data_IF_328013161329
#
_entry.id   IF_328013161329
#
_cell.length_a   1.000
_cell.length_b   1.000
_cell.length_c   1.000
_cell.angle_alpha   90.00
_cell.angle_beta   90.00
_cell.angle_gamma   90.00
#
_symmetry.space_group_name_H-M   'P 1'
#
loop_
_entity.id
_entity.type
_entity.pdbx_description
1 polymer ?
#
# COMPACT_ATOMS: atom_id res chain seq x y z
N UNK A 1 -6.43 8.28 -38.34
CA UNK A 1 -7.46 7.56 -37.11
C UNK A 1 -8.51 6.42 -38.09
N UNK A 2 -7.38 5.20 -37.87
CA UNK A 2 -8.20 3.67 -38.05
C UNK A 2 -9.80 3.94 -37.23
N UNK A 3 -11.04 3.72 -38.03
CA UNK A 3 -12.01 3.70 -36.94
C UNK A 3 -12.02 2.17 -36.12
N UNK A 4 -12.54 2.12 -34.83
CA UNK A 4 -12.75 0.60 -34.43
C UNK A 4 -13.25 0.03 -35.18
N UNK A 5 -13.96 0.60 -36.17
CA UNK A 5 -14.96 -0.48 -37.06
C UNK A 5 -13.35 -1.06 -37.97
N UNK A 6 -12.83 -0.31 -38.21
CA UNK A 6 -11.78 -1.16 -39.09
C UNK A 6 -10.77 -1.92 -39.09
N UNK A 7 -10.75 -1.87 -37.31
CA UNK A 7 -9.79 -2.93 -36.31
C UNK A 7 -10.55 -4.24 -36.15
N UNK A 8 -11.91 -4.00 -36.12
CA UNK A 8 -13.07 -5.59 -36.19
C UNK A 8 -12.79 -6.02 -37.12
N UNK A 9 -13.01 -5.52 -38.69
CA UNK A 9 -13.46 -5.53 -39.65
C UNK A 9 -11.74 -6.67 -40.25
N UNK A 10 -10.57 -6.26 -40.03
CA UNK A 10 -9.42 -6.71 -39.99
C UNK A 10 -9.11 -8.18 -39.25
N UNK A 11 -9.64 -8.10 -37.83
CA UNK A 11 -9.93 -9.01 -37.10
C UNK A 11 -10.59 -10.54 -37.63
N UNK A 12 -11.98 -10.07 -38.35
CA UNK A 12 -12.69 -10.98 -39.15
C UNK A 12 -12.54 -11.49 -40.14
N UNK A 13 -11.73 -10.70 -40.90
CA UNK A 13 -10.65 -11.25 -42.28
C UNK A 13 -9.49 -11.99 -42.00
N UNK A 14 -8.80 -11.94 -41.02
CA UNK A 14 -7.99 -12.69 -40.66
C UNK A 14 -8.15 -13.92 -39.68
N UNK A 15 -9.14 -13.85 -38.85
CA UNK A 15 -9.97 -15.01 -38.81
C UNK A 15 -10.12 -15.89 -39.54
N UNK A 16 -10.95 -15.51 -40.52
CA UNK A 16 -11.49 -16.33 -41.66
C UNK A 16 -10.81 -16.91 -42.21
N UNK A 17 -9.28 -15.79 -42.77
CA UNK A 17 -8.77 -16.60 -43.37
C UNK A 17 -7.60 -17.65 -42.70
N UNK A 18 -7.74 -17.83 -41.22
CA UNK A 18 -6.98 -19.05 -40.32
C UNK A 18 -8.34 -20.33 -40.91
N UNK A 19 -9.57 -20.01 -40.33
CA UNK A 19 -10.33 -20.90 -40.65
C UNK A 19 -10.57 -21.56 -41.91
N UNK A 20 -10.33 -20.61 -43.32
CA UNK A 20 -10.03 -21.70 -44.32
C UNK A 20 -9.00 -21.90 -44.57
N UNK A 21 -7.68 -21.98 -44.10
CA UNK A 21 -6.57 -22.22 -44.12
C UNK A 21 -6.65 -23.63 -43.67
N UNK A 22 -7.47 -24.45 -42.59
CA UNK A 22 -7.22 -25.72 -41.92
C UNK A 22 -8.25 -26.12 -42.11
N UNK A 23 -8.59 -27.55 -43.63
CA UNK A 23 -9.47 -28.30 -43.83
C UNK A 23 -8.18 -29.54 -43.60
N UNK A 24 -8.49 -29.77 -42.14
CA UNK A 24 -8.21 -31.46 -41.47
C UNK A 24 -8.03 -31.45 -40.35
N UNK A 25 -9.06 -31.56 -39.35
CA UNK A 25 -8.55 -32.47 -38.22
C UNK A 25 -9.77 -32.26 -37.07
N UNK A 26 -11.00 -33.08 -37.31
CA UNK A 26 -12.18 -33.23 -36.95
C UNK A 26 -11.68 -33.53 -35.32
N UNK A 27 -11.90 -33.01 -34.57
CA UNK A 27 -12.08 -33.20 -32.80
C UNK A 27 -13.50 -32.83 -32.33
N UNK A 28 -14.23 -33.44 -32.02
CA UNK A 28 -15.51 -33.11 -30.97
C UNK A 28 -15.31 -33.05 -29.74
N UNK A 29 -16.65 -32.30 -28.80
CA UNK A 29 -16.08 -31.71 -27.36
C UNK A 29 -16.63 -33.02 -26.89
N UNK A 30 -16.63 -33.19 -25.75
CA UNK A 30 -16.78 -33.74 -24.51
C UNK A 30 -16.30 -33.79 -23.06
N UNK A 31 -17.27 -32.59 -22.20
CA UNK A 31 -17.91 -32.79 -21.47
C UNK A 31 -17.04 -32.99 -19.87
N UNK A 32 -17.98 -32.23 -18.91
CA UNK A 32 -17.68 -32.11 -17.54
C UNK A 32 -17.43 -33.86 -16.73
N UNK A 33 -16.74 -33.80 -16.00
CA UNK A 33 -17.31 -34.95 -14.18
C UNK A 33 -16.21 -34.65 -13.21
N UNK A 34 -16.87 -34.26 -12.53
CA UNK A 34 -15.90 -34.40 -10.98
C UNK A 34 -15.34 -35.86 -10.75
N UNK A 35 -14.48 -35.72 -10.06
CA UNK A 35 -14.00 -36.26 -8.32
C UNK A 35 -12.73 -36.41 -8.31
N UNK A 36 -12.38 -36.08 -6.31
CA UNK A 36 -11.49 -36.37 -5.30
C UNK A 36 -10.27 -37.28 -5.85
N UNK A 37 -9.67 -37.04 -4.81
CA UNK A 37 -8.87 -37.91 -3.99
C UNK A 37 -7.67 -36.77 -2.92
N UNK A 38 -7.96 -36.71 -1.18
CA UNK A 38 -7.23 -36.86 -0.89
C UNK A 38 -5.72 -37.59 -0.91
N UNK A 39 -4.74 -36.73 -0.66
CA UNK A 39 -3.28 -37.39 0.05
C UNK A 39 -2.40 -36.62 1.50
N UNK A 40 -3.31 -37.15 2.21
CA UNK A 40 -2.89 -36.53 3.97
C UNK A 40 -1.10 -37.05 3.99
N UNK A 41 0.16 -36.16 4.14
CA UNK A 41 1.21 -36.90 4.74
C UNK A 41 2.20 -35.92 6.03
N UNK A 42 1.12 -36.20 7.27
CA UNK A 42 1.62 -36.42 8.55
C UNK A 42 3.39 -36.55 8.49
N UNK A 43 3.86 -36.02 9.31
CA UNK A 43 5.17 -36.37 10.55
C UNK A 43 6.27 -35.68 10.80
N UNK A 44 5.71 -34.91 12.02
CA UNK A 44 6.54 -35.13 13.46
C UNK A 44 8.00 -34.64 13.24
N UNK A 45 8.51 -33.70 14.03
CA UNK A 45 9.45 -34.16 15.85
C UNK A 45 9.79 -32.67 15.85
N UNK A 46 9.47 -32.49 16.85
CA UNK A 46 9.67 -31.47 17.85
C UNK A 46 10.64 -31.97 19.24
N UNK A 47 11.57 -31.14 19.54
CA UNK A 47 11.36 -31.09 21.13
C UNK A 47 11.82 -29.61 21.99
N UNK A 48 11.25 -29.78 22.55
CA UNK A 48 11.40 -28.74 23.86
C UNK A 48 13.15 -28.88 24.98
N UNK A 49 13.34 -28.11 25.69
CA UNK A 49 13.46 -27.94 27.14
C UNK A 49 14.59 -26.50 26.96
N UNK A 50 14.60 -25.44 28.11
CA UNK A 50 14.18 -25.52 29.24
C UNK A 50 15.40 -24.54 30.50
N UNK A 51 14.69 -23.85 31.40
CA UNK A 51 15.33 -22.78 32.08
C UNK A 51 16.74 -22.62 32.60
N UNK A 52 17.21 -21.67 32.94
CA UNK A 52 18.06 -21.50 34.15
C UNK A 52 18.57 -20.04 34.40
N UNK A 53 18.12 -19.73 35.52
CA UNK A 53 18.11 -18.00 36.52
C UNK A 53 20.24 -18.41 37.17
N UNK A 54 20.24 -16.78 36.75
CA UNK A 54 20.65 -16.23 38.17
C UNK A 54 21.48 -14.93 38.13
N UNK A 55 22.12 -14.20 39.21
CA UNK A 55 21.86 -12.78 39.63
C UNK A 55 22.93 -11.61 39.45
N UNK A 56 22.87 -10.85 39.97
CA UNK A 56 23.45 -9.49 41.12
C UNK A 56 24.54 -8.13 40.03
N UNK A 57 24.09 -7.08 40.51
CA UNK A 57 24.57 -5.82 41.11
C UNK A 57 26.27 -5.41 39.86
N UNK A 58 26.14 -3.84 39.24
CA UNK A 58 26.51 -2.62 40.37
C UNK A 58 26.52 -1.43 39.72
N UNK A 59 25.81 -0.33 39.90
CA UNK A 59 26.52 1.06 40.32
C UNK A 59 27.34 1.71 38.77
N UNK A 60 25.97 2.96 38.62
CA UNK A 60 26.75 3.98 38.58
C UNK A 60 27.27 5.09 36.80
N UNK A 61 26.53 6.15 37.01
CA UNK A 61 26.90 7.45 36.20
C UNK A 61 25.70 7.52 34.70
N UNK A 62 25.29 8.79 35.00
CA UNK A 62 24.64 9.70 35.21
C UNK A 62 25.42 10.68 33.68
N UNK A 63 24.42 10.58 32.66
CA UNK A 63 24.47 12.07 31.57
C UNK A 63 23.21 12.17 30.59
N UNK A 64 22.86 13.18 31.31
CA UNK A 64 22.17 14.47 30.53
C UNK A 64 21.42 13.39 28.31
N UNK A 65 20.77 12.85 28.71
CA UNK A 65 19.80 13.07 27.47
C UNK A 65 18.84 14.33 26.61
N UNK A 66 19.21 14.67 25.56
CA UNK A 66 18.45 15.73 25.13
C UNK A 66 17.48 15.23 24.38
N UNK A 67 15.95 15.77 24.31
CA UNK A 67 15.27 15.74 24.17
C UNK A 67 15.13 15.81 22.57
N UNK A 68 15.16 14.72 22.07
CA UNK A 68 14.32 15.04 20.20
C UNK A 68 12.85 14.32 19.99
N UNK A 69 11.75 14.95 19.97
CA UNK A 69 10.37 14.37 19.67
C UNK A 69 10.19 13.75 18.35
N UNK A 70 10.26 12.76 18.65
CA UNK A 70 9.95 12.16 17.32
C UNK A 70 8.68 11.97 17.30
N UNK A 71 7.55 11.86 16.58
CA UNK A 71 5.92 11.57 16.56
C UNK A 71 5.96 10.56 15.84
N UNK A 72 6.29 9.11 16.25
CA UNK A 72 6.18 7.65 15.94
C UNK A 72 4.40 7.40 15.90
N UNK A 73 3.48 7.02 14.91
CA UNK A 73 2.16 6.32 14.73
C UNK A 73 2.63 5.13 14.48
N UNK A 74 2.54 4.36 16.27
CA UNK A 74 2.57 3.41 16.17
C UNK A 74 0.71 3.02 16.17
N UNK A 75 0.12 1.69 15.94
CA UNK A 75 -0.92 1.38 15.51
C UNK A 75 -0.99 0.76 16.99
N UNK A 76 -1.77 1.00 18.19
CA UNK A 76 -2.54 0.49 19.47
C UNK A 76 -3.02 -0.89 19.03
N UNK A 77 -2.19 -1.86 19.35
CA UNK A 77 -3.18 -3.32 19.59
C UNK A 77 -2.99 -3.39 21.39
N UNK A 78 -3.77 -2.66 22.30
CA UNK A 78 -3.78 -3.09 23.38
C UNK A 78 -4.70 -4.26 23.85
N UNK A 79 -3.89 -5.25 24.06
CA UNK A 79 -4.71 -6.14 24.60
C UNK A 79 -4.44 -6.24 25.91
N UNK A 80 -4.94 -5.43 26.83
CA UNK A 80 -4.64 -5.72 28.11
C UNK A 80 -5.36 -7.25 28.77
N UNK A 81 -4.51 -8.26 28.66
CA UNK A 81 -5.35 -8.96 29.90
C UNK A 81 -4.86 -8.72 31.13
N UNK A 82 -6.80 -8.55 31.79
CA UNK A 82 -6.38 -7.85 33.31
C UNK A 82 -6.54 -9.82 33.64
N UNK A 83 -5.36 -9.95 34.30
CA UNK A 83 -5.22 -11.27 35.37
C UNK A 83 -5.59 -10.63 36.91
N UNK A 84 -7.31 -10.89 37.29
CA UNK A 84 -7.45 -10.80 38.27
C UNK A 84 -7.80 -12.20 38.97
N UNK A 85 -7.45 -13.14 39.91
CA UNK A 85 -7.69 -13.94 40.79
C UNK A 85 -8.69 -13.55 41.77
N UNK A 86 -9.71 -14.04 41.96
CA UNK A 86 -10.82 -14.48 43.29
C UNK A 86 -11.90 -13.33 42.85
N UNK A 87 -12.85 -14.16 42.72
CA UNK A 87 -14.70 -13.85 42.90
C UNK A 87 -14.69 -12.26 43.88
N UNK A 88 -15.16 -11.36 42.48
CA UNK A 88 -16.30 -10.48 43.18
C UNK A 88 -16.96 -10.11 41.60
N UNK A 89 -18.09 -9.97 41.17
CA UNK A 89 -18.63 -9.84 40.01
C UNK A 89 -19.01 -8.10 39.97
N UNK A 90 -17.38 -7.71 39.18
CA UNK A 90 -17.55 -6.16 39.09
C UNK A 90 -18.52 -6.39 37.72
N UNK A 91 -19.77 -5.50 37.61
CA UNK A 91 -20.42 -4.94 36.78
C UNK A 91 -20.13 -4.23 36.26
N UNK A 92 -19.03 -4.48 34.65
CA UNK A 92 -18.75 -3.35 34.11
C UNK A 92 -20.37 -2.97 33.28
N UNK A 93 -20.43 -1.59 33.72
CA UNK A 93 -21.72 -0.77 33.20
C UNK A 93 -21.36 -0.53 31.73
N UNK A 94 -22.35 -1.15 31.33
CA UNK A 94 -22.18 -1.33 29.72
C UNK A 94 -22.71 0.06 29.12
N UNK A 95 -22.41 0.67 28.80
CA UNK A 95 -23.69 2.10 28.24
C UNK A 95 -22.43 3.03 27.59
N UNK A 96 -21.65 3.06 27.44
CA UNK A 96 -20.36 3.74 26.79
C UNK A 96 -20.83 3.83 25.56
N UNK A 97 -21.33 5.11 24.85
CA UNK A 97 -21.58 4.98 23.08
C UNK A 97 -20.18 4.51 22.52
N UNK A 98 -18.71 4.83 22.52
CA UNK A 98 -17.80 4.78 22.14
C UNK A 98 -17.51 3.21 22.12
N UNK A 99 -17.60 2.56 23.33
CA UNK A 99 -17.27 1.07 23.29
C UNK A 99 -18.22 0.26 22.66
N UNK A 100 -19.31 0.37 22.72
CA UNK A 100 -20.52 -0.09 21.48
C UNK A 100 -20.33 0.31 20.16
N UNK A 101 -19.39 1.51 19.88
CA UNK A 101 -18.78 1.61 18.35
C UNK A 101 -17.84 0.56 18.15
N UNK A 102 -16.90 0.81 19.16
CA UNK A 102 -15.50 -0.16 19.32
C UNK A 102 -15.91 -1.67 18.94
N UNK A 103 -16.72 -2.49 19.75
CA UNK A 103 -17.04 -3.59 19.78
C UNK A 103 -17.81 -4.04 18.82
N UNK A 104 -18.53 -2.94 17.96
CA UNK A 104 -19.59 -3.21 16.99
C UNK A 104 -18.58 -3.41 15.56
N UNK A 105 -17.21 -1.92 15.56
CA UNK A 105 -16.03 -2.30 14.52
C UNK A 105 -15.36 -3.40 14.80
N UNK A 106 -15.00 -3.62 15.84
CA UNK A 106 -14.17 -4.88 16.26
C UNK A 106 -14.88 -6.46 15.17
N UNK A 107 -16.52 -6.61 15.93
CA UNK A 107 -17.03 -7.64 15.28
C UNK A 107 -17.12 -7.52 13.83
N UNK A 108 -17.00 -6.56 13.38
CA UNK A 108 -17.57 -6.23 11.49
C UNK A 108 -16.26 -7.00 11.16
N UNK A 109 -14.86 -6.13 11.90
CA UNK A 109 -13.23 -6.92 11.13
C UNK A 109 -13.29 -8.07 11.38
N UNK A 110 -13.67 -9.04 12.98
CA UNK A 110 -13.33 -10.39 13.15
C UNK A 110 -13.57 -11.28 12.17
N UNK A 111 -15.38 -10.91 11.85
CA UNK A 111 -16.10 -11.69 10.87
C UNK A 111 -16.23 -11.94 9.56
N UNK A 112 -15.26 -10.81 9.11
CA UNK A 112 -14.92 -9.99 7.62
C UNK A 112 -16.29 -9.71 6.84
N UNK A 113 -17.66 -8.90 8.14
CA UNK A 113 -18.38 -8.92 7.35
C UNK A 113 -18.59 -7.26 6.30
N UNK A 114 -19.63 -7.71 5.29
CA UNK A 114 -19.78 -6.72 4.42
C UNK A 114 -19.95 -5.83 4.48
N UNK A 115 -20.15 -4.49 4.37
CA UNK A 115 -20.10 -3.04 4.09
C UNK A 115 -21.59 -2.74 4.29
N UNK A 116 -22.40 -3.09 2.98
CA UNK A 116 -23.20 -3.27 3.05
C UNK A 116 -24.16 -3.80 4.31
N UNK A 117 -24.10 -5.15 4.82
CA UNK A 117 -25.09 -5.82 5.82
C UNK A 117 -24.85 -5.10 7.23
N UNK A 118 -23.32 -4.68 7.16
CA UNK A 118 -23.14 -3.41 8.30
C UNK A 118 -24.13 -2.41 7.99
N UNK A 119 -23.87 -1.65 7.04
CA UNK A 119 -24.95 -0.07 7.02
C UNK A 119 -26.41 -0.65 7.24
N UNK A 120 -27.14 -1.72 6.74
CA UNK A 120 -27.96 -2.37 6.80
C UNK A 120 -28.32 -2.66 8.49
N UNK A 121 -27.65 -3.29 9.34
CA UNK A 121 -27.83 -3.66 10.41
C UNK A 121 -27.51 -1.81 11.44
N UNK A 122 -26.95 -1.19 11.24
CA UNK A 122 -26.55 0.27 11.44
C UNK A 122 -27.99 1.10 11.33
N UNK A 123 -28.43 0.69 10.36
CA UNK A 123 -29.65 1.65 9.63
C UNK A 123 -31.01 1.20 11.33
N UNK A 124 -31.14 -0.29 11.24
CA UNK A 124 -32.02 -0.79 11.97
C UNK A 124 -31.89 -0.51 13.53
N UNK A 125 -30.33 -0.44 14.00
CA UNK A 125 -30.14 -0.63 15.34
C UNK A 125 -30.33 1.24 15.66
N UNK A 126 -30.10 1.79 14.13
CA UNK A 126 -30.41 3.23 14.49
C UNK A 126 -31.88 3.89 14.93
N UNK A 127 -32.75 3.22 13.91
CA UNK A 127 -34.11 3.79 13.72
C UNK A 127 -35.09 3.01 14.72
N UNK A 128 -35.02 1.82 14.62
CA UNK A 128 -35.60 0.51 15.58
C UNK A 128 -35.15 0.75 16.96
N UNK A 129 -33.75 0.88 17.43
CA UNK A 129 -33.59 0.71 18.69
C UNK A 129 -33.39 1.93 19.37
N UNK A 130 -33.50 3.15 18.68
CA UNK A 130 -33.26 4.75 19.16
C UNK A 130 -31.82 4.50 19.62
N UNK A 131 -30.56 4.17 19.20
CA UNK A 131 -29.16 4.02 19.17
C UNK A 131 -29.23 5.59 18.19
N UNK A 132 -29.16 7.07 18.44
CA UNK A 132 -28.58 7.57 17.72
C UNK A 132 -27.24 8.18 17.35
N UNK A 133 -26.67 7.54 18.91
CA UNK A 133 -25.29 7.92 18.80
C UNK A 133 -23.91 7.31 17.93
N UNK A 134 -24.65 5.87 17.01
CA UNK A 134 -24.79 4.99 16.21
C UNK A 134 -24.64 5.77 14.88
N UNK A 135 -23.17 5.47 14.26
CA UNK A 135 -23.14 6.11 12.64
C UNK A 135 -24.42 5.33 11.22
N UNK A 136 -24.57 6.05 10.40
CA UNK A 136 -25.80 5.44 9.36
C UNK A 136 -24.48 4.33 8.51
N UNK A 137 -23.43 5.06 8.79
CA UNK A 137 -22.05 4.50 7.65
C UNK A 137 -21.31 3.59 8.62
N UNK A 138 -20.74 2.71 7.93
CA UNK A 138 -19.51 1.59 8.56
C UNK A 138 -18.76 2.54 8.38
N UNK A 139 -18.11 3.06 7.38
CA UNK A 139 -16.96 3.80 7.42
C UNK A 139 -16.95 4.48 8.63
N UNK A 140 -17.72 5.79 9.06
CA UNK A 140 -17.89 6.40 10.24
C UNK A 140 -17.94 5.33 11.33
N UNK A 141 -18.16 4.32 11.44
CA UNK A 141 -18.19 3.36 12.17
C UNK A 141 -16.49 2.77 12.93
N UNK A 142 -15.75 2.72 11.76
CA UNK A 142 -14.83 2.54 11.65
C UNK A 142 -13.88 3.62 11.76
N UNK A 143 -14.27 4.69 11.98
CA UNK A 143 -13.60 6.07 11.94
C UNK A 143 -12.24 6.46 11.19
N UNK A 144 -12.69 6.20 10.19
CA UNK A 144 -12.16 6.54 8.44
C UNK A 144 -12.26 7.54 9.05
N UNK A 145 -12.34 8.87 9.72
CA UNK A 145 -11.97 10.39 9.79
C UNK A 145 -11.09 10.48 8.09
N UNK A 146 -11.24 11.31 7.28
CA UNK A 146 -10.91 11.74 6.46
C UNK A 146 -9.73 12.65 6.71
N UNK A 147 -9.11 12.38 7.39
CA UNK A 147 -7.91 13.00 7.99
C UNK A 147 -7.63 14.02 6.87
N UNK A 148 -7.91 15.84 7.58
CA UNK A 148 -7.60 16.44 6.18
C UNK A 148 -6.41 16.33 6.19
N UNK A 149 -5.76 16.05 5.16
CA UNK A 149 -4.48 15.60 4.20
C UNK A 149 -3.58 16.76 4.26
N UNK A 150 -3.11 17.03 4.91
CA UNK A 150 -1.92 18.07 5.61
C UNK A 150 -0.87 17.42 4.84
N UNK A 151 -0.23 18.91 3.72
CA UNK A 151 0.36 19.25 3.31
C UNK A 151 0.63 18.62 1.85
N UNK A 152 -0.61 19.10 0.92
CA UNK A 152 -1.27 19.22 -0.21
C UNK A 152 -0.75 20.66 -0.91
N UNK A 153 0.19 19.81 -1.71
CA UNK A 153 0.49 21.33 -2.87
C UNK A 153 0.24 21.69 -4.01
N UNK A 154 -0.07 23.01 -3.81
CA UNK A 154 -0.84 23.21 -5.40
C UNK A 154 0.74 23.09 -6.57
N UNK A 155 0.30 22.55 -7.41
CA UNK A 155 1.36 22.08 -8.98
C UNK A 155 0.38 22.94 -10.27
N UNK A 156 0.44 24.03 -10.54
CA UNK A 156 -0.05 24.50 -11.31
C UNK A 156 -1.62 24.69 -11.02
N UNK A 157 -2.33 23.74 -12.44
CA UNK A 157 -3.91 23.21 -12.52
C UNK A 157 -3.93 22.09 -11.33
N UNK A 158 -3.03 21.63 -10.91
CA UNK A 158 -3.00 20.64 -10.41
C UNK A 158 -2.40 20.73 -8.31
N UNK A 159 -2.96 19.12 -7.92
CA UNK A 159 -2.50 18.80 -6.60
C UNK A 159 -1.31 17.92 -6.57
N UNK A 160 -0.03 18.09 -5.32
CA UNK A 160 0.92 16.89 -5.52
C UNK A 160 0.74 16.81 -3.75
N UNK A 161 1.40 15.52 -3.30
CA UNK A 161 1.07 15.20 -1.87
C UNK A 161 2.78 14.11 -2.08
N UNK A 162 3.71 14.31 -1.41
CA UNK A 162 4.56 13.98 -1.01
C UNK A 162 4.88 13.27 0.44
N UNK A 163 4.87 11.48 0.13
CA UNK A 163 4.80 10.91 1.17
C UNK A 163 6.26 10.90 1.79
N UNK A 164 7.28 10.80 0.71
CA UNK A 164 8.59 10.37 1.47
C UNK A 164 9.17 9.51 0.96
N UNK A 165 10.19 9.12 0.32
CA UNK A 165 11.32 7.64 0.53
C UNK A 165 11.81 7.68 1.92
N UNK A 166 12.38 7.84 2.20
CA UNK A 166 12.71 7.99 4.19
C UNK A 166 11.46 7.16 4.91
N UNK A 167 10.04 7.43 4.72
CA UNK A 167 9.28 7.36 5.13
C UNK A 167 8.66 6.18 4.43
N UNK A 168 8.59 5.69 3.16
CA UNK A 168 8.47 4.17 2.72
C UNK A 168 9.36 3.83 2.78
N UNK A 169 10.76 3.86 3.50
CA UNK A 169 11.76 2.88 3.85
C UNK A 169 11.81 2.46 5.04
N UNK A 170 11.35 3.49 5.81
CA UNK A 170 11.33 3.14 7.25
C UNK A 170 9.77 2.69 7.53
N UNK A 171 8.86 2.39 6.36
CA UNK A 171 8.10 1.13 6.68
C UNK A 171 8.22 0.00 6.03
N UNK A 172 9.31 -0.51 5.65
CA UNK A 172 9.34 -2.01 5.18
C UNK A 172 10.73 -2.36 5.56
N UNK A 173 11.26 -1.42 6.72
CA UNK A 173 12.62 -1.87 7.86
C UNK A 173 13.22 -3.49 7.69
N UNK A 174 11.71 -3.86 8.15
CA UNK A 174 11.34 -5.53 8.47
C UNK A 174 12.19 -6.38 7.48
N UNK A 175 12.37 -5.96 6.53
CA UNK A 175 12.77 -6.33 4.82
C UNK A 175 13.72 -6.03 4.21
N UNK A 176 14.83 -5.01 5.28
CA UNK A 176 15.84 -4.23 4.61
C UNK A 176 16.73 -4.99 5.16
N UNK A 177 17.85 -5.63 4.50
CA UNK A 177 19.06 -6.42 4.84
C UNK A 177 19.89 -5.57 5.73
N UNK A 178 21.45 -6.13 6.34
CA UNK A 178 22.09 -5.62 7.21
C UNK A 178 23.00 -4.85 6.49
N UNK A 179 22.93 -4.77 4.73
CA UNK A 179 24.04 -4.30 3.80
C UNK A 179 23.63 -2.53 4.52
N UNK A 180 24.85 -1.95 4.44
CA UNK A 180 25.22 -0.05 4.53
C UNK A 180 24.20 0.49 3.29
N UNK A 181 23.91 -0.36 2.46
CA UNK A 181 23.91 0.24 1.19
C UNK A 181 22.42 -0.07 0.65
N UNK A 182 21.29 0.59 0.64
CA UNK A 182 19.66 0.49 0.30
C UNK A 182 19.53 0.95 -1.07
N UNK A 183 19.61 -0.14 -1.76
CA UNK A 183 19.41 -0.34 -3.72
C UNK A 183 17.59 0.66 -3.38
N UNK A 184 17.74 1.18 -4.67
CA UNK A 184 16.68 1.98 -5.05
C UNK A 184 16.24 1.39 -6.10
N UNK A 185 14.81 1.29 -6.53
CA UNK A 185 14.20 1.19 -8.03
C UNK A 185 12.95 1.88 -7.94
N UNK A 186 13.00 3.38 -8.52
CA UNK A 186 12.15 3.83 -9.27
C UNK A 186 11.17 3.81 -10.43
N UNK A 187 10.03 3.67 -10.41
CA UNK A 187 8.76 4.14 -11.06
C UNK A 187 7.97 5.47 -11.07
N UNK A 188 8.05 6.08 -12.74
CA UNK A 188 7.24 6.80 -13.10
C UNK A 188 6.36 6.83 -13.87
N UNK A 189 5.18 7.35 -13.70
CA UNK A 189 4.23 6.75 -14.64
C UNK A 189 3.11 8.15 -14.69
N UNK A 190 2.46 7.99 -15.83
CA UNK A 190 1.30 9.47 -16.40
C UNK A 190 -0.41 8.35 -16.41
N UNK A 191 -1.07 7.90 -15.96
CA UNK A 191 -1.90 7.14 -15.60
C UNK A 191 -3.56 8.56 -16.03
N UNK A 192 -4.00 8.15 -17.03
CA UNK A 192 -5.29 8.40 -17.14
C UNK A 192 -6.75 8.00 -16.04
N UNK A 193 -6.86 8.39 -15.20
CA UNK A 193 -8.05 7.84 -14.24
C UNK A 193 -9.53 7.37 -14.87
N UNK A 194 -9.82 8.37 -15.65
CA UNK A 194 -11.28 7.94 -16.35
C UNK A 194 -10.89 8.05 -17.89
N UNK A 195 -12.11 7.60 -18.54
CA UNK A 195 -12.26 7.94 -20.11
C UNK A 195 -12.81 8.88 -20.73
N UNK A 196 -13.52 9.50 -19.52
CA UNK A 196 -14.57 10.53 -19.73
C UNK A 196 -14.49 11.67 -19.08
N UNK A 197 -13.17 12.05 -18.00
CA UNK A 197 -12.42 13.19 -18.12
C UNK A 197 -11.26 13.64 -17.77
N UNK A 198 -10.78 14.06 -18.12
CA UNK A 198 -9.30 14.84 -18.10
C UNK A 198 -8.37 14.53 -17.32
N UNK A 199 -8.87 14.03 -15.86
CA UNK A 199 -8.27 13.51 -14.69
C UNK A 199 -6.97 12.65 -15.19
N UNK A 200 -5.92 13.02 -14.29
CA UNK A 200 -4.62 12.33 -14.32
C UNK A 200 -4.65 12.22 -13.43
N UNK A 201 -3.69 11.06 -13.09
CA UNK A 201 -2.59 10.43 -12.19
C UNK A 201 -0.92 10.17 -12.64
N UNK A 202 -0.36 10.65 -11.62
CA UNK A 202 0.72 10.62 -11.85
C UNK A 202 1.68 10.66 -10.43
N UNK A 203 2.14 9.43 -10.25
CA UNK A 203 2.68 8.36 -9.26
C UNK A 203 3.92 8.88 -9.45
N UNK A 204 5.05 8.93 -8.55
CA UNK A 204 6.37 8.56 -8.12
C UNK A 204 6.60 7.19 -7.16
N UNK A 205 6.64 6.04 -7.90
CA UNK A 205 6.25 4.80 -6.42
C UNK A 205 8.19 4.59 -6.44
N UNK A 206 8.13 3.75 -5.23
CA UNK A 206 9.43 3.09 -5.24
C UNK A 206 9.62 2.05 -4.90
N UNK A 207 10.41 1.08 -4.42
CA UNK A 207 10.92 -0.32 -4.06
C UNK A 207 12.04 -0.18 -3.70
N UNK A 208 12.51 -1.21 -2.50
CA UNK A 208 14.00 -1.44 -2.47
C UNK A 208 14.75 -2.81 -3.07
N UNK A 209 15.56 -2.88 -3.94
CA UNK A 209 15.85 -4.13 -4.01
C UNK A 209 16.45 -4.88 -3.67
N UNK A 210 16.36 -6.59 -3.71
CA UNK A 210 15.51 -7.20 -4.23
C UNK A 210 13.97 -7.34 -4.45
N UNK A 211 13.50 -6.68 -3.72
CA UNK A 211 12.21 -6.79 -3.41
C UNK A 211 11.24 -6.32 -3.93
N UNK A 212 10.96 -6.30 -5.17
CA UNK A 212 9.93 -5.85 -6.28
C UNK A 212 8.26 -6.29 -5.35
N UNK A 213 8.40 -6.93 -4.60
CA UNK A 213 6.58 -7.47 -4.58
C UNK A 213 5.87 -5.59 -3.17
N UNK A 214 7.49 -5.28 -2.78
CA UNK A 214 6.54 -4.02 -1.84
C UNK A 214 7.21 -2.67 -2.71
N UNK A 215 6.19 -2.40 -3.29
CA UNK A 215 6.14 -0.82 -3.72
C UNK A 215 5.09 -0.32 -3.16
N UNK A 216 5.94 1.23 -3.17
CA UNK A 216 4.94 2.51 -1.98
C UNK A 216 5.52 3.61 -3.33
N UNK A 217 4.37 4.09 -2.84
CA UNK A 217 4.66 5.79 -3.17
C UNK A 217 5.22 6.74 -2.26
N UNK A 218 5.89 7.17 -3.49
CA UNK A 218 7.18 8.57 -3.18
C UNK A 218 6.68 9.72 -3.18
N UNK A 219 5.44 10.08 -4.12
CA UNK A 219 4.95 11.22 -4.39
C UNK A 219 3.83 10.72 -5.32
N UNK A 220 2.34 11.68 -5.27
CA UNK A 220 1.06 11.54 -6.26
C UNK A 220 0.92 12.71 -6.63
N UNK A 221 1.12 12.94 -8.20
CA UNK A 221 0.61 14.38 -8.31
C UNK A 221 -0.83 13.86 -9.15
N UNK A 222 -2.30 14.75 -8.82
CA UNK A 222 -3.71 14.63 -9.24
C UNK A 222 -3.64 15.93 -10.21
N UNK A 223 -4.39 15.94 -11.26
CA UNK A 223 -4.78 17.18 -11.89
C UNK A 223 -5.19 17.09 -13.40
N UNK A 224 -6.08 17.90 -14.11
CA UNK A 224 -6.75 17.47 -14.94
C UNK A 224 -5.68 17.33 -16.07
N UNK A 225 -4.69 17.58 -15.88
CA UNK A 225 -3.55 17.65 -17.56
C UNK A 225 -2.36 17.20 -16.46
N UNK A 226 -1.57 16.67 -17.29
CA UNK A 226 -0.03 16.50 -16.85
C UNK A 226 0.65 17.53 -15.98
N UNK A 227 1.34 17.11 -14.82
CA UNK A 227 2.74 18.55 -14.51
C UNK A 227 2.82 19.58 -15.31
N UNK A 228 2.92 20.70 -15.66
CA UNK A 228 3.77 21.52 -16.74
C UNK A 228 5.20 21.35 -16.47
N UNK A 229 5.47 21.38 -15.65
CA UNK A 229 7.16 21.44 -15.50
C UNK A 229 7.41 20.27 -14.40
N UNK A 230 8.66 19.16 -15.34
CA UNK A 230 9.39 18.18 -14.23
C UNK A 230 10.08 18.79 -13.04
N UNK A 231 10.76 19.71 -12.86
CA UNK A 231 11.39 20.08 -12.12
C UNK A 231 10.56 20.57 -10.63
N UNK A 232 9.52 20.91 -10.43
CA UNK A 232 8.51 21.60 -9.68
C UNK A 232 7.96 20.00 -9.03
N UNK A 233 7.60 19.13 -10.48
CA UNK A 233 6.56 17.94 -9.55
C UNK A 233 7.96 16.96 -9.09
N UNK A 234 9.41 17.09 -9.53
CA UNK A 234 10.55 16.34 -8.97
C UNK A 234 10.84 16.95 -7.54
N UNK A 235 11.00 18.35 -7.35
CA UNK A 235 11.64 18.69 -6.78
C UNK A 235 11.91 18.11 -5.10
N UNK A 236 10.80 17.93 -4.64
CA UNK A 236 10.30 17.13 -2.94
C UNK A 236 11.28 15.69 -3.47
N UNK A 237 10.95 15.23 -4.11
CA UNK A 237 11.73 13.69 -4.48
C UNK A 237 13.60 14.04 -4.22
N UNK A 238 13.79 14.75 -5.48
CA UNK A 238 15.60 15.10 -5.97
C UNK A 238 15.88 15.72 -4.60
N UNK A 239 15.50 16.25 -3.59
CA UNK A 239 15.78 16.95 -2.69
C UNK A 239 16.06 15.69 -1.38
N UNK A 240 14.81 15.27 -1.61
CA UNK A 240 15.25 13.83 -0.46
C UNK A 240 16.31 12.98 -0.68
N UNK A 241 16.30 12.32 -2.28
CA UNK A 241 17.17 11.49 -2.59
C UNK A 241 18.65 11.72 -2.09
N UNK A 242 18.96 13.41 -2.52
CA UNK A 242 20.10 13.93 -2.43
C UNK A 242 20.73 13.70 -0.87
N UNK A 243 19.51 14.41 0.05
CA UNK A 243 20.24 14.05 1.35
C UNK A 243 19.71 12.88 2.01
N UNK A 244 19.13 11.52 1.71
CA UNK A 244 19.17 10.52 1.57
C UNK A 244 20.75 10.20 1.33
N UNK A 245 21.47 10.49 0.22
CA UNK A 245 22.49 9.70 -0.40
C UNK A 245 23.90 10.79 0.47
N UNK A 246 23.67 11.94 0.81
CA UNK A 246 24.73 12.64 1.71
C UNK A 246 24.74 12.04 3.07
N UNK A 247 23.52 12.39 3.73
CA UNK A 247 23.48 12.22 4.96
C UNK A 247 23.09 10.50 5.78
N UNK A 248 22.69 9.64 4.63
CA UNK A 248 22.31 8.38 5.09
C UNK A 248 20.67 8.82 5.84
N UNK A 249 20.18 7.68 6.00
CA UNK A 249 18.98 7.07 6.98
C UNK A 249 19.55 6.15 8.59
N UNK A 250 18.58 6.19 9.31
CA UNK A 250 18.91 5.26 9.96
C UNK A 250 17.84 4.32 10.43
N UNK A 251 17.98 3.02 9.61
CA UNK A 251 16.81 1.97 9.83
C UNK A 251 17.73 0.41 10.43
N UNK A 252 16.62 -0.12 11.36
CA UNK A 252 16.99 -1.09 12.39
C UNK A 252 18.49 -0.97 13.13
N UNK A 253 18.88 0.76 13.59
CA UNK A 253 19.55 1.33 14.65
C UNK A 253 21.12 1.98 13.67
N UNK A 254 20.79 1.19 12.54
CA UNK A 254 22.11 1.12 11.57
C UNK A 254 21.85 2.40 10.69
N UNK A 255 23.09 3.33 10.38
CA UNK A 255 23.25 4.44 9.56
C UNK A 255 23.17 3.30 8.21
N UNK A 256 22.43 3.82 7.57
CA UNK A 256 22.14 3.10 5.73
C UNK A 256 22.44 4.77 4.39
N UNK A 257 22.97 4.85 3.81
CA UNK A 257 22.75 5.16 2.26
C UNK A 257 22.27 4.35 1.45
N UNK A 258 21.33 5.50 0.67
CA UNK A 258 20.64 4.90 -0.49
C UNK A 258 21.47 5.00 -1.82
N UNK A 259 21.23 4.52 -2.61
CA UNK A 259 21.53 4.32 -4.35
C UNK A 259 20.27 4.19 -5.51
N UNK A 260 20.07 5.11 -5.74
CA UNK A 260 19.13 4.60 -6.70
C UNK A 260 19.39 4.08 -7.91
N UNK A 261 19.26 2.71 -7.99
CA UNK A 261 20.14 1.85 -9.22
C UNK A 261 19.39 2.07 -10.43
N UNK A 262 17.82 2.21 -10.30
CA UNK A 262 17.01 2.39 -12.04
C UNK A 262 16.17 2.78 -11.77
N UNK A 263 16.12 3.76 -12.56
CA UNK A 263 14.15 4.68 -13.48
C UNK A 263 13.82 4.17 -14.08
N UNK A 264 12.81 3.45 -13.92
CA UNK A 264 11.61 2.77 -14.98
C UNK A 264 10.66 3.74 -15.18
N UNK A 265 10.43 4.26 -16.58
CA UNK A 265 8.97 4.62 -16.93
C UNK A 265 8.66 4.52 -18.49
N UNK A 266 7.48 4.59 -18.75
CA UNK A 266 7.13 4.43 -20.21
C UNK A 266 7.91 5.84 -21.32
N UNK A 267 7.72 5.29 -22.38
CA UNK A 267 8.08 6.19 -23.10
C UNK A 267 7.34 8.00 -23.02
N UNK A 268 6.37 8.27 -22.94
CA UNK A 268 5.65 9.29 -22.30
C UNK A 268 6.31 10.07 -21.21
N UNK A 269 6.36 9.29 -20.27
CA UNK A 269 6.93 9.88 -18.69
C UNK A 269 8.28 10.46 -18.62
N UNK A 270 8.93 9.08 -19.54
CA UNK A 270 10.85 9.68 -20.15
C UNK A 270 10.61 10.78 -20.68
N UNK A 271 9.74 11.17 -21.79
CA UNK A 271 10.34 12.43 -22.35
C UNK A 271 9.70 14.01 -21.97
N UNK A 272 8.79 13.40 -20.67
CA UNK A 272 8.19 14.76 -19.57
C UNK A 272 9.24 14.75 -19.11
N UNK A 273 9.91 13.74 -18.07
CA UNK A 273 11.33 13.92 -16.66
C UNK A 273 12.72 14.52 -17.69
N UNK A 274 12.77 14.14 -18.80
CA UNK A 274 13.64 14.57 -19.63
C UNK A 274 13.74 15.65 -20.14
N UNK A 275 12.91 15.95 -20.93
CA UNK A 275 12.60 17.67 -21.24
C UNK A 275 12.41 17.54 -22.69
N UNK A 276 12.47 16.14 -23.33
CA UNK A 276 12.87 16.05 -24.60
C UNK A 276 11.02 15.90 -25.69
N UNK A 277 11.46 16.25 -26.83
CA UNK A 277 10.63 15.68 -27.89
C UNK A 277 10.07 14.71 -27.89
N UNK A 278 8.97 14.12 -27.66
CA UNK A 278 8.30 12.56 -27.79
C UNK A 278 9.08 11.82 -28.47
N UNK A 279 9.77 10.44 -28.31
CA UNK A 279 10.20 9.72 -29.86
C UNK A 279 9.35 8.42 -29.24
N UNK A 280 8.74 7.96 -29.96
CA UNK A 280 8.05 6.95 -30.32
C UNK A 280 8.74 5.45 -29.47
N UNK A 281 7.97 5.20 -28.24
CA UNK A 281 7.60 3.79 -28.19
C UNK A 281 8.59 3.18 -27.65
N UNK A 282 9.46 3.33 -26.81
CA UNK A 282 11.00 2.21 -26.09
C UNK A 282 10.63 2.49 -24.50
N UNK A 283 10.47 1.36 -23.84
CA UNK A 283 10.41 0.93 -22.29
C UNK A 283 12.38 1.62 -22.22
N UNK A 284 13.12 2.24 -21.77
CA UNK A 284 14.17 2.97 -21.29
C UNK A 284 14.16 2.09 -19.96
N UNK A 285 15.26 1.33 -19.47
CA UNK A 285 15.62 1.34 -18.23
C UNK A 285 16.97 2.38 -18.10
N UNK A 286 17.14 3.17 -17.02
CA UNK A 286 18.19 4.14 -17.15
C UNK A 286 19.03 3.15 -15.77
N UNK A 287 19.94 2.37 -15.82
CA UNK A 287 21.28 1.84 -14.31
C UNK A 287 21.89 3.32 -13.95
N UNK A 288 21.89 3.43 -13.85
CA UNK A 288 22.62 4.76 -12.74
C UNK A 288 23.99 3.89 -11.89
#
# INVERSE_FOLDING_TARGET
>A
MASYRNKRRKIQDELQAFYSSNDDITYSPLKESNNEQNILLKNVYAPEQQLSDSSVSDSGGHNITINYRETQLQPSLDLELICVNNESTVEINCNSPELIKKKLGKWTTDFNVPQNSVNALLQILRNNCNLEFLPKDCRTLFQSGSSKVANLRKIGSGVYYHFGLAAGISRFSSIISSDDKIKIVLGVDGLPISKSSSSQFWPILAYIHPYKNYVFPVGIYHGNEKPQDSNIYLKDWVSEVLDLTTSGIIVNKLKKYISIEVICCDAPAKSFLMRVKKSFGIFIVFKM
#
